data_IF_920196775249
#
_entry.id   IF_920196775249
#
_cell.length_a   1.000
_cell.length_b   1.000
_cell.length_c   1.000
_cell.angle_alpha   90.00
_cell.angle_beta   90.00
_cell.angle_gamma   90.00
#
_symmetry.space_group_name_H-M   'P 1'
#
loop_
_entity.id
_entity.type
_entity.pdbx_description
1 polymer ?
#
# COMPACT_ATOMS: atom_id res chain seq x y z
N UNK A 1 41.68 -68.49 1.82
CA UNK A 1 40.61 -69.65 1.50
C UNK A 1 40.03 -70.59 1.85
N UNK A 2 38.81 -71.18 2.03
CA UNK A 2 37.66 -70.26 1.60
C UNK A 2 37.04 -69.71 3.17
N UNK A 3 35.86 -69.72 2.97
CA UNK A 3 34.20 -69.56 1.86
C UNK A 3 34.37 -67.48 2.34
N UNK A 4 32.99 -67.17 1.35
CA UNK A 4 32.31 -65.77 1.18
C UNK A 4 30.92 -66.07 0.95
N UNK A 5 29.96 -66.26 2.46
CA UNK A 5 28.71 -65.94 2.19
C UNK A 5 28.47 -64.41 2.43
N UNK A 6 27.08 -64.16 0.98
CA UNK A 6 26.53 -62.81 0.61
C UNK A 6 25.88 -62.66 1.31
N UNK A 7 26.10 -61.34 1.84
CA UNK A 7 24.57 -60.65 2.93
C UNK A 7 23.49 -60.04 1.71
N UNK A 8 22.52 -60.97 2.16
CA UNK A 8 21.03 -60.14 1.34
C UNK A 8 20.90 -58.51 2.24
N UNK A 9 20.91 -57.75 1.01
CA UNK A 9 20.54 -56.19 0.73
C UNK A 9 19.17 -56.34 1.68
N UNK A 10 19.10 -55.63 2.74
CA UNK A 10 17.49 -56.36 3.31
C UNK A 10 17.09 -55.02 2.46
N UNK A 11 15.85 -54.41 1.89
CA UNK A 11 14.88 -53.99 1.10
C UNK A 11 14.86 -52.50 2.36
N UNK A 12 15.39 -51.50 1.42
CA UNK A 12 14.76 -49.97 1.79
C UNK A 12 13.30 -49.89 2.47
N UNK A 13 12.69 -50.21 3.72
CA UNK A 13 11.80 -50.06 4.15
C UNK A 13 10.98 -48.18 3.86
N UNK A 14 10.47 -47.29 3.14
CA UNK A 14 10.20 -46.40 3.24
C UNK A 14 9.20 -46.17 3.85
N UNK A 15 9.99 -45.40 5.44
CA UNK A 15 9.39 -45.28 6.45
C UNK A 15 8.31 -43.89 6.26
N UNK A 16 7.31 -43.96 5.08
CA UNK A 16 6.51 -42.99 5.35
C UNK A 16 5.84 -42.75 7.09
N UNK A 17 6.53 -41.31 7.19
CA UNK A 17 6.58 -40.58 8.69
C UNK A 17 4.55 -40.31 8.94
N UNK A 18 4.12 -41.16 9.13
CA UNK A 18 2.51 -40.84 9.21
C UNK A 18 2.17 -40.02 10.88
N UNK A 19 1.92 -39.50 10.55
CA UNK A 19 1.92 -38.08 11.41
C UNK A 19 0.39 -38.75 12.26
N UNK A 20 0.38 -39.44 13.08
CA UNK A 20 -1.04 -39.45 13.78
C UNK A 20 -1.73 -38.20 14.95
N UNK A 21 -2.64 -37.56 13.81
CA UNK A 21 -3.31 -36.39 14.19
C UNK A 21 -3.81 -37.48 15.68
N UNK A 22 -4.01 -37.64 16.53
CA UNK A 22 -4.72 -37.75 18.03
C UNK A 22 -5.41 -36.45 17.87
N UNK A 23 -7.14 -37.46 17.64
CA UNK A 23 -8.18 -36.26 17.65
C UNK A 23 -8.99 -36.39 19.22
N UNK A 24 -8.25 -36.20 20.09
CA UNK A 24 -8.27 -36.00 21.39
C UNK A 24 -8.11 -34.52 21.20
N UNK A 25 -9.38 -33.91 21.72
CA UNK A 25 -9.87 -32.66 22.35
C UNK A 25 -8.11 -32.25 23.17
N UNK A 26 -7.68 -30.95 22.57
CA UNK A 26 -6.17 -30.76 23.88
C UNK A 26 -6.67 -30.30 25.01
N UNK A 27 -5.84 -31.52 25.53
CA UNK A 27 -5.79 -31.47 27.22
C UNK A 27 -5.28 -30.11 27.87
N UNK A 28 -6.14 -29.02 28.16
CA UNK A 28 -5.99 -28.52 29.19
C UNK A 28 -4.58 -28.29 30.07
N UNK A 29 -3.56 -27.07 29.35
CA UNK A 29 -2.52 -26.55 29.80
C UNK A 29 -2.43 -25.86 30.69
N UNK A 30 -1.75 -26.40 31.91
CA UNK A 30 -1.80 -24.88 32.53
C UNK A 30 -0.15 -24.63 32.60
N UNK A 31 0.01 -23.50 32.92
CA UNK A 31 1.05 -23.40 32.89
C UNK A 31 1.85 -22.59 34.50
N UNK A 32 2.53 -23.12 35.02
CA UNK A 32 3.21 -22.91 36.39
C UNK A 32 4.04 -22.23 36.67
N UNK A 33 4.38 -21.34 35.21
CA UNK A 33 5.31 -20.27 35.60
C UNK A 33 4.74 -18.89 35.25
N UNK A 34 3.75 -18.94 35.33
CA UNK A 34 2.94 -17.53 35.50
C UNK A 34 2.61 -16.97 36.48
N UNK A 35 3.15 -15.57 37.00
CA UNK A 35 3.16 -15.27 38.27
C UNK A 35 1.62 -15.19 38.78
N UNK A 36 1.29 -15.03 40.27
CA UNK A 36 0.11 -14.80 40.83
C UNK A 36 -0.03 -13.58 41.48
N UNK A 37 1.08 -12.89 41.43
CA UNK A 37 1.00 -11.30 41.94
C UNK A 37 0.41 -10.53 40.76
N UNK A 38 -0.15 -9.42 41.27
CA UNK A 38 -0.76 -8.02 40.49
C UNK A 38 -0.23 -7.13 39.69
N UNK A 39 1.15 -7.42 40.33
CA UNK A 39 2.63 -6.11 39.80
C UNK A 39 3.46 -7.32 39.74
N UNK A 40 3.91 -7.99 38.56
CA UNK A 40 4.79 -9.02 38.20
C UNK A 40 6.20 -8.48 37.09
N UNK A 41 7.02 -8.53 38.32
CA UNK A 41 8.43 -8.37 38.13
C UNK A 41 8.92 -9.06 36.35
N UNK A 42 9.51 -8.36 35.97
CA UNK A 42 10.23 -8.98 34.28
C UNK A 42 10.94 -10.11 34.83
N UNK A 43 11.12 -10.20 35.41
CA UNK A 43 12.29 -11.10 36.13
C UNK A 43 11.09 -12.35 36.68
N UNK A 44 10.14 -11.98 37.29
CA UNK A 44 9.03 -13.07 37.29
C UNK A 44 8.46 -13.43 36.58
N UNK A 45 7.89 -12.88 35.38
CA UNK A 45 7.96 -13.45 34.07
C UNK A 45 8.38 -14.88 33.23
N UNK A 46 9.17 -14.62 33.61
CA UNK A 46 10.04 -15.59 32.99
C UNK A 46 10.69 -17.38 33.71
N UNK A 47 10.63 -16.69 35.40
CA UNK A 47 10.77 -17.37 36.41
C UNK A 47 12.55 -17.55 36.68
N UNK A 48 12.64 -16.24 36.37
CA UNK A 48 14.98 -16.46 36.40
C UNK A 48 14.51 -14.94 37.71
N UNK A 49 15.99 -15.46 38.31
CA UNK A 49 16.30 -14.85 39.32
C UNK A 49 16.95 -13.46 39.04
N UNK A 50 16.88 -12.42 39.99
CA UNK A 50 17.25 -11.02 39.74
C UNK A 50 18.81 -11.11 39.85
N UNK A 51 19.18 -10.41 38.57
CA UNK A 51 20.62 -10.45 38.44
C UNK A 51 21.41 -11.49 37.46
N UNK A 52 20.79 -12.74 37.41
CA UNK A 52 21.63 -13.66 36.78
C UNK A 52 20.61 -14.40 35.37
N UNK A 53 21.02 -13.04 34.46
CA UNK A 53 20.28 -13.36 33.11
C UNK A 53 21.25 -14.50 31.85
N UNK A 54 21.12 -15.12 31.96
CA UNK A 54 21.68 -15.98 30.65
C UNK A 54 20.78 -15.52 29.30
N UNK A 55 21.18 -14.45 28.16
CA UNK A 55 20.18 -14.79 27.24
C UNK A 55 20.09 -15.49 26.44
N UNK A 56 20.69 -16.85 26.51
CA UNK A 56 20.46 -18.27 26.10
C UNK A 56 18.94 -18.79 26.45
N UNK A 57 18.86 -18.91 27.90
CA UNK A 57 17.46 -19.16 28.79
C UNK A 57 16.48 -17.97 27.79
N UNK A 58 17.16 -17.08 28.41
CA UNK A 58 15.61 -15.91 28.69
C UNK A 58 14.89 -15.75 27.24
N UNK A 59 15.67 -16.05 26.06
CA UNK A 59 15.47 -16.43 24.74
C UNK A 59 14.32 -17.36 24.69
N UNK A 60 15.15 -19.07 25.33
CA UNK A 60 14.24 -19.97 24.98
C UNK A 60 13.51 -20.12 26.20
N UNK A 61 13.14 -19.43 27.11
CA UNK A 61 11.75 -19.02 27.81
C UNK A 61 10.75 -18.75 27.31
N UNK A 62 11.40 -17.22 26.32
CA UNK A 62 10.30 -16.15 25.66
C UNK A 62 9.64 -17.05 24.61
N UNK A 63 10.54 -17.56 23.80
CA UNK A 63 9.89 -18.29 22.98
C UNK A 63 9.51 -19.57 22.92
N UNK A 64 9.01 -20.14 24.11
CA UNK A 64 8.35 -20.76 24.48
C UNK A 64 7.15 -20.55 25.20
N UNK A 65 7.09 -19.55 26.13
CA UNK A 65 6.03 -19.16 26.38
C UNK A 65 4.86 -18.17 25.00
N UNK A 66 5.49 -17.52 24.23
CA UNK A 66 4.95 -17.05 22.80
C UNK A 66 4.17 -18.23 22.45
N UNK A 67 4.45 -19.54 22.19
CA UNK A 67 3.60 -20.69 21.06
C UNK A 67 2.67 -20.76 22.52
N UNK A 68 2.31 -20.32 23.97
CA UNK A 68 1.02 -20.59 24.47
C UNK A 68 0.18 -19.36 24.38
N UNK A 69 0.63 -18.14 24.45
CA UNK A 69 0.07 -16.66 24.26
C UNK A 69 -0.28 -16.00 23.22
N UNK A 70 1.08 -16.10 21.70
CA UNK A 70 0.59 -15.77 20.89
C UNK A 70 -0.92 -15.59 20.00
N UNK A 71 -1.54 -15.02 20.24
CA UNK A 71 -3.07 -14.75 19.27
C UNK A 71 -3.09 -15.50 18.07
N UNK A 72 -1.95 -16.19 17.09
CA UNK A 72 -2.30 -16.67 15.68
C UNK A 72 -2.17 -18.04 16.30
N UNK A 73 -1.46 -18.61 17.49
CA UNK A 73 -1.10 -20.03 17.96
C UNK A 73 -2.10 -20.64 19.07
N UNK A 74 -2.61 -19.27 19.95
CA UNK A 74 -3.61 -19.46 21.02
C UNK A 74 -4.78 -20.34 21.04
N UNK A 75 -5.45 -19.92 19.41
CA UNK A 75 -6.36 -20.27 19.05
C UNK A 75 -6.70 -21.78 19.35
N UNK A 76 -6.43 -22.55 19.36
CA UNK A 76 -6.62 -24.08 19.82
C UNK A 76 -6.50 -24.57 21.23
N UNK A 77 -5.49 -23.60 21.91
CA UNK A 77 -4.62 -23.81 22.58
C UNK A 77 -5.97 -23.41 24.08
N UNK A 78 -6.46 -24.96 25.41
CA UNK A 78 -7.13 -24.62 26.16
C UNK A 78 -6.35 -23.84 27.65
N UNK A 79 -5.91 -22.87 27.97
CA UNK A 79 -5.18 -22.65 29.28
C UNK A 79 -5.99 -22.36 30.51
N UNK A 80 -5.57 -22.91 31.48
CA UNK A 80 -6.30 -22.71 32.94
C UNK A 80 -5.64 -20.94 33.42
N UNK A 81 -7.08 -20.42 34.23
CA UNK A 81 -6.43 -19.66 35.24
C UNK A 81 -6.04 -19.89 36.63
N UNK A 82 -4.33 -19.46 36.89
CA UNK A 82 -3.60 -20.12 37.65
C UNK A 82 -4.23 -19.88 39.28
N UNK A 83 -5.35 -19.28 39.51
CA UNK A 83 -6.21 -19.80 40.63
C UNK A 83 -7.40 -20.92 40.78
N UNK A 84 -7.48 -21.83 39.32
CA UNK A 84 -8.28 -22.71 39.69
C UNK A 84 -7.06 -24.17 39.86
N UNK A 85 -7.22 -24.50 41.72
CA UNK A 85 -6.53 -25.47 42.05
C UNK A 85 -7.24 -26.72 41.67
N UNK A 86 -6.58 -27.93 41.45
CA UNK A 86 -7.19 -28.66 40.76
C UNK A 86 -7.71 -29.88 41.68
N UNK A 87 -9.05 -29.74 41.98
CA UNK A 87 -10.54 -30.60 42.29
C UNK A 87 -10.15 -32.10 42.21
N UNK A 88 -9.86 -32.52 42.97
CA UNK A 88 -9.23 -34.07 42.30
C UNK A 88 -10.79 -35.01 41.88
N UNK A 89 -11.46 -34.33 41.97
CA UNK A 89 -13.03 -35.41 41.86
C UNK A 89 -14.11 -35.14 40.92
N UNK A 90 -14.15 -33.66 39.84
CA UNK A 90 -14.71 -33.41 38.75
C UNK A 90 -14.59 -32.86 37.68
N UNK A 91 -14.57 -33.94 36.81
CA UNK A 91 -14.36 -33.86 35.41
C UNK A 91 -15.35 -32.85 34.53
N UNK A 92 -15.44 -31.72 35.35
CA UNK A 92 -16.30 -30.41 34.67
C UNK A 92 -15.31 -29.18 34.66
N UNK A 93 -14.72 -29.03 33.47
CA UNK A 93 -14.24 -27.64 33.02
C UNK A 93 -15.05 -26.59 32.84
N UNK A 94 -15.37 -25.92 34.05
CA UNK A 94 -16.37 -24.45 33.50
C UNK A 94 -15.38 -23.38 32.84
N UNK A 95 -15.83 -23.31 31.65
CA UNK A 95 -15.40 -22.40 30.64
C UNK A 95 -14.83 -20.86 30.92
N UNK A 96 -15.20 -20.48 32.06
CA UNK A 96 -15.21 -19.22 32.90
C UNK A 96 -13.51 -19.33 33.80
N UNK A 97 -12.67 -20.68 33.79
CA UNK A 97 -11.76 -21.06 34.17
C UNK A 97 -10.76 -20.87 33.28
N UNK A 98 -10.80 -20.96 32.09
CA UNK A 98 -10.67 -21.19 30.97
C UNK A 98 -9.97 -19.39 30.57
N UNK A 99 -8.80 -19.31 30.01
CA UNK A 99 -7.99 -18.03 29.48
C UNK A 99 -8.75 -17.20 28.32
N UNK A 100 -9.21 -16.43 28.49
CA UNK A 100 -9.76 -15.72 27.59
C UNK A 100 -8.87 -15.14 26.25
N UNK A 101 -8.98 -14.88 25.02
CA UNK A 101 -8.01 -14.81 24.21
C UNK A 101 -7.27 -12.97 24.07
N UNK A 102 -8.36 -12.31 25.28
CA UNK A 102 -7.98 -11.24 25.10
C UNK A 102 -6.66 -11.28 26.75
N UNK A 103 -7.00 -12.33 27.39
CA UNK A 103 -6.14 -12.36 28.88
C UNK A 103 -5.00 -13.17 28.16
N UNK A 104 -4.91 -13.80 27.42
CA UNK A 104 -3.75 -14.26 26.86
C UNK A 104 -3.19 -13.80 25.91
N UNK A 105 -3.92 -12.42 25.79
CA UNK A 105 -3.04 -11.38 24.49
C UNK A 105 -2.56 -10.56 25.53
N UNK A 106 -3.13 -10.24 26.67
CA UNK A 106 -2.11 -9.53 27.98
C UNK A 106 -1.27 -9.80 28.23
N UNK A 107 -1.19 -11.03 28.31
CA UNK A 107 -0.20 -12.00 29.22
C UNK A 107 1.15 -11.85 28.29
N UNK A 108 0.70 -12.34 26.76
CA UNK A 108 2.10 -12.15 25.57
C UNK A 108 2.25 -10.42 25.65
N UNK A 109 1.90 -9.40 25.62
CA UNK A 109 2.37 -8.55 25.97
C UNK A 109 3.21 -7.83 27.34
N UNK A 110 2.92 -8.15 28.32
CA UNK A 110 3.49 -8.48 29.40
C UNK A 110 5.06 -8.58 29.26
N UNK A 111 4.25 -9.51 28.45
CA UNK A 111 6.15 -11.01 28.51
C UNK A 111 6.89 -10.07 27.16
N UNK A 112 6.13 -9.63 26.20
CA UNK A 112 7.14 -9.09 25.28
C UNK A 112 7.99 -7.50 26.16
N UNK A 113 6.87 -6.63 26.56
CA UNK A 113 7.54 -5.98 27.14
C UNK A 113 8.86 -6.00 28.48
N UNK A 114 8.80 -7.34 28.98
CA UNK A 114 9.84 -8.15 29.68
C UNK A 114 10.89 -8.82 29.18
N UNK A 115 10.60 -9.20 28.02
CA UNK A 115 11.68 -9.71 27.81
C UNK A 115 12.50 -8.75 26.57
N UNK A 116 11.92 -7.56 26.16
CA UNK A 116 12.54 -6.57 25.77
C UNK A 116 13.55 -5.81 26.77
N UNK A 117 13.18 -5.24 27.90
CA UNK A 117 13.52 -4.51 28.75
C UNK A 117 14.79 -5.28 29.39
N UNK A 118 15.04 -6.67 29.63
CA UNK A 118 16.24 -7.91 30.16
C UNK A 118 17.19 -8.42 28.68
N UNK A 119 16.57 -8.02 27.47
CA UNK A 119 17.37 -8.66 26.22
C UNK A 119 19.00 -7.77 26.42
N UNK A 120 18.29 -6.09 26.11
CA UNK A 120 19.66 -4.97 26.21
C UNK A 120 20.15 -4.95 27.76
N UNK A 121 21.31 -4.89 27.61
CA UNK A 121 21.92 -4.92 28.82
C UNK A 121 21.46 -3.31 29.53
N UNK A 122 21.72 -2.52 28.35
CA UNK A 122 21.31 -0.84 29.06
C UNK A 122 20.18 -0.46 30.01
N UNK A 123 18.84 -1.67 28.91
CA UNK A 123 17.46 -0.94 29.31
C UNK A 123 17.97 -1.89 30.91
N UNK A 124 18.08 -3.18 30.91
CA UNK A 124 18.10 -4.01 32.27
C UNK A 124 18.97 -3.71 33.06
N UNK A 125 20.25 -2.87 32.68
CA UNK A 125 20.98 -2.19 34.03
C UNK A 125 20.23 -0.81 34.45
N UNK A 126 19.38 0.05 33.52
CA UNK A 126 18.65 0.75 34.04
C UNK A 126 17.54 0.52 34.93
N UNK A 127 17.00 -0.65 34.63
CA UNK A 127 15.63 -0.76 35.37
C UNK A 127 16.56 -1.60 36.69
N UNK A 128 17.25 -2.19 36.67
CA UNK A 128 17.74 -3.09 37.75
C UNK A 128 18.40 -1.54 39.03
N UNK A 129 18.87 -1.10 38.58
CA UNK A 129 19.27 0.49 40.01
C UNK A 129 18.06 1.35 39.85
N UNK A 130 17.40 1.64 38.72
CA UNK A 130 16.20 3.10 39.15
C UNK A 130 14.75 2.10 39.17
N UNK A 131 14.61 1.02 38.62
CA UNK A 131 13.09 0.23 38.49
C UNK A 131 12.07 0.93 37.89
N UNK A 132 12.76 1.97 36.39
CA UNK A 132 12.12 2.83 35.72
C UNK A 132 12.25 1.85 34.42
N UNK A 133 11.03 2.21 33.34
CA UNK A 133 10.67 2.01 32.34
C UNK A 133 9.85 0.18 32.43
N UNK A 134 9.68 -0.07 33.74
CA UNK A 134 8.42 -0.81 33.30
C UNK A 134 6.97 -0.86 33.64
N UNK A 135 6.17 -0.98 32.69
CA UNK A 135 4.64 -0.68 32.42
C UNK A 135 3.82 -0.93 33.82
N UNK A 136 4.31 -2.43 34.01
CA UNK A 136 3.48 -3.27 35.34
C UNK A 136 3.87 -2.94 36.70
N UNK A 137 4.67 -1.86 37.02
CA UNK A 137 5.98 -1.74 38.42
C UNK A 137 4.46 -1.40 38.95
N UNK A 138 4.57 -1.25 40.85
CA UNK A 138 3.62 -0.60 41.67
C UNK A 138 3.68 0.71 41.54
N UNK A 139 2.54 1.09 42.20
CA UNK A 139 2.53 2.65 41.72
C UNK A 139 3.48 3.65 42.44
N UNK A 140 3.74 3.23 43.48
CA UNK A 140 4.98 4.01 44.53
C UNK A 140 6.19 3.41 43.97
N UNK A 141 6.61 2.64 43.24
CA UNK A 141 7.94 2.71 42.53
C UNK A 141 7.56 3.60 41.40
N UNK A 142 6.83 3.84 40.43
CA UNK A 142 6.42 4.30 39.05
C UNK A 142 6.72 5.95 39.51
N UNK A 143 6.05 6.43 40.53
CA UNK A 143 6.13 8.01 41.01
C UNK A 143 7.23 8.01 42.28
N UNK A 144 8.48 7.35 42.00
CA UNK A 144 9.48 7.48 42.91
C UNK A 144 10.27 8.70 42.29
N UNK A 145 10.43 9.67 42.55
CA UNK A 145 11.93 10.82 41.80
C UNK A 145 12.83 10.09 40.98
N UNK A 146 13.07 9.09 41.60
CA UNK A 146 14.44 8.43 41.21
C UNK A 146 13.95 7.75 39.83
N UNK A 147 12.98 7.45 39.91
CA UNK A 147 12.21 6.56 39.14
C UNK A 147 11.63 7.49 37.22
N UNK A 148 11.07 8.67 37.72
CA UNK A 148 10.80 9.73 36.95
C UNK A 148 11.57 10.44 36.45
N UNK A 149 12.86 10.87 36.96
CA UNK A 149 13.79 11.31 36.55
C UNK A 149 14.91 10.25 35.51
N UNK A 150 14.73 9.02 35.95
CA UNK A 150 15.10 7.72 34.77
C UNK A 150 14.37 7.28 33.66
N UNK A 151 12.98 8.04 33.67
CA UNK A 151 12.24 7.73 32.76
C UNK A 151 11.65 9.02 32.08
N UNK A 152 12.32 10.20 32.43
CA UNK A 152 12.36 11.37 31.76
C UNK A 152 12.77 11.36 30.05
N UNK A 153 14.26 10.74 30.68
CA UNK A 153 15.45 10.51 28.79
C UNK A 153 15.27 9.11 28.85
N UNK A 154 14.17 8.34 29.56
CA UNK A 154 13.86 7.03 29.28
C UNK A 154 13.74 6.60 28.45
N UNK A 155 14.25 4.99 27.73
CA UNK A 155 13.65 4.95 26.62
C UNK A 155 11.98 5.15 25.97
N UNK A 156 11.70 4.84 27.12
CA UNK A 156 10.33 4.32 27.28
C UNK A 156 9.24 5.40 27.06
N UNK A 157 9.94 6.53 26.31
CA UNK A 157 9.77 8.24 26.38
C UNK A 157 9.22 8.83 25.79
N UNK A 158 9.79 8.22 24.52
CA UNK A 158 9.71 8.38 22.61
C UNK A 158 8.62 7.98 22.40
N UNK A 159 7.52 8.51 21.93
CA UNK A 159 6.40 8.26 21.11
C UNK A 159 6.47 7.12 20.09
N UNK A 160 8.18 6.83 19.36
CA UNK A 160 8.52 6.35 18.60
C UNK A 160 7.86 4.61 19.31
N UNK A 161 8.95 5.02 20.24
CA UNK A 161 9.20 3.51 21.34
C UNK A 161 7.93 3.02 21.63
N UNK A 162 6.59 3.71 21.83
CA UNK A 162 5.37 3.12 21.95
C UNK A 162 4.71 2.52 20.98
N UNK A 163 4.89 3.34 19.69
CA UNK A 163 4.51 3.15 18.47
C UNK A 163 5.08 1.59 17.63
N UNK A 164 6.25 1.39 18.17
CA UNK A 164 7.33 0.62 17.54
C UNK A 164 6.83 -1.04 18.85
N UNK A 165 6.12 -0.88 19.74
CA UNK A 165 6.02 -2.09 20.64
C UNK A 165 4.29 -2.29 20.74
N UNK A 166 3.67 -1.41 19.85
CA UNK A 166 2.07 -2.01 19.48
C UNK A 166 2.40 -3.03 18.87
N UNK A 167 1.59 -4.14 19.36
CA UNK A 167 1.81 -5.45 19.19
C UNK A 167 0.54 -5.82 17.77
N UNK A 168 -0.73 -4.63 18.34
CA UNK A 168 -1.66 -4.68 17.37
C UNK A 168 -2.07 -2.91 17.04
N UNK A 169 -2.91 -3.13 15.85
CA UNK A 169 -3.61 -1.98 15.75
C UNK A 169 -4.98 -0.82 16.41
N UNK A 170 -5.02 -2.13 17.41
CA UNK A 170 -5.61 -1.63 18.48
C UNK A 170 -5.39 -0.60 19.45
N UNK A 171 -3.94 -0.96 19.91
CA UNK A 171 -2.98 -0.10 20.71
C UNK A 171 -2.30 1.11 19.87
N UNK A 172 -1.97 1.05 18.73
CA UNK A 172 -1.48 2.16 17.82
C UNK A 172 -3.01 3.25 17.68
N UNK A 173 -4.28 2.72 17.96
CA UNK A 173 -5.44 3.45 17.91
C UNK A 173 -5.65 4.40 19.17
N UNK A 174 -5.50 3.52 20.29
CA UNK A 174 -5.33 4.28 21.29
C UNK A 174 -4.13 5.37 21.64
N UNK A 175 -3.16 5.15 20.78
CA UNK A 175 -2.29 6.23 21.23
C UNK A 175 -2.99 7.10 20.36
N UNK A 176 -3.33 7.25 19.03
CA UNK A 176 -3.50 8.45 18.49
C UNK A 176 -4.92 9.04 18.96
N UNK A 177 -6.16 8.50 19.85
CA UNK A 177 -6.99 8.38 20.72
C UNK A 177 -6.43 9.32 22.15
N UNK A 178 -4.92 8.87 22.22
CA UNK A 178 -4.22 9.60 23.99
C UNK A 178 -3.81 10.86 23.61
N UNK A 179 -3.92 11.25 21.86
CA UNK A 179 -2.91 12.51 21.51
C UNK A 179 -3.73 13.07 21.07
N UNK A 180 -4.74 14.43 21.92
CA UNK A 180 -5.49 15.39 21.46
C UNK A 180 -5.25 16.47 21.47
N UNK A 181 -3.54 16.94 20.88
CA UNK A 181 -3.36 17.65 20.49
C UNK A 181 -2.66 17.50 18.64
N UNK A 182 -3.01 16.49 18.35
CA UNK A 182 -2.80 15.92 16.53
C UNK A 182 -4.24 16.37 15.76
N UNK A 183 -5.35 16.57 16.64
CA UNK A 183 -6.47 17.32 15.87
C UNK A 183 -6.35 17.90 14.46
N UNK A 184 -6.87 17.29 13.39
CA UNK A 184 -6.57 17.81 11.97
C UNK A 184 -6.98 19.09 11.85
N UNK A 185 -5.53 19.71 11.74
CA UNK A 185 -5.86 21.33 11.86
C UNK A 185 -6.53 21.66 10.66
N UNK A 186 -7.40 22.67 10.53
CA UNK A 186 -8.33 23.71 9.56
C UNK A 186 -7.40 24.34 8.83
N UNK A 187 -6.28 24.73 9.21
CA UNK A 187 -5.33 25.38 8.27
C UNK A 187 -4.11 24.76 7.67
N UNK A 188 -4.07 22.89 8.22
CA UNK A 188 -3.91 22.14 7.30
C UNK A 188 -4.41 21.40 6.05
N UNK A 189 -5.98 21.61 6.48
CA UNK A 189 -6.81 20.90 5.18
C UNK A 189 -7.41 22.28 4.13
N UNK A 190 -7.23 23.40 4.67
CA UNK A 190 -7.34 24.68 3.99
C UNK A 190 -6.06 24.61 2.61
N UNK A 191 -4.26 24.66 3.50
CA UNK A 191 -3.39 24.01 2.62
C UNK A 191 -3.08 23.14 1.54
N UNK A 192 -4.29 22.21 1.94
CA UNK A 192 -4.12 20.50 1.15
C UNK A 192 -5.30 21.05 0.00
N UNK A 193 -6.21 21.71 -0.04
CA UNK A 193 -7.33 21.99 -0.53
C UNK A 193 -6.67 23.01 -1.73
N UNK A 194 -6.32 24.22 -1.48
CA UNK A 194 -5.42 25.52 -2.22
C UNK A 194 -4.47 24.58 -3.11
N UNK A 195 -3.26 23.91 -2.74
CA UNK A 195 -2.84 22.88 -3.06
C UNK A 195 -3.17 21.58 -4.21
N UNK A 196 -4.47 21.25 -3.82
CA UNK A 196 -5.20 20.53 -4.97
C UNK A 196 -5.66 21.88 -6.31
N UNK A 197 -6.50 22.96 -5.71
CA UNK A 197 -7.04 23.85 -6.91
C UNK A 197 -5.54 24.25 -7.67
N UNK A 198 -4.58 25.03 -7.08
CA UNK A 198 -3.59 25.16 -7.63
C UNK A 198 -3.33 23.62 -9.25
N UNK A 199 -2.92 22.69 -8.47
CA UNK A 199 -2.48 21.32 -9.53
C UNK A 199 -3.50 21.70 -10.39
N UNK A 200 -4.89 21.47 -10.30
CA UNK A 200 -6.43 21.57 -11.27
C UNK A 200 -6.20 22.82 -12.28
N UNK A 201 -5.55 24.11 -11.56
CA UNK A 201 -5.42 25.12 -12.90
C UNK A 201 -3.92 24.89 -13.43
N UNK A 202 -3.22 24.40 -12.59
CA UNK A 202 -2.22 23.71 -13.59
C UNK A 202 -2.17 23.19 -15.07
N UNK A 203 -3.43 22.15 -14.38
CA UNK A 203 -3.19 21.00 -15.83
C UNK A 203 -4.48 21.66 -16.82
N UNK A 204 -5.58 22.60 -16.20
CA UNK A 204 -6.07 23.59 -17.32
C UNK A 204 -5.20 24.59 -17.69
N UNK A 205 -3.84 24.84 -17.51
CA UNK A 205 -3.02 26.01 -18.16
C UNK A 205 -2.22 25.39 -19.55
N UNK A 206 -2.08 24.16 -18.97
CA UNK A 206 -1.10 23.00 -20.12
C UNK A 206 -1.53 23.01 -21.10
N UNK A 207 -3.29 22.65 -20.57
CA UNK A 207 -3.85 21.99 -22.22
C UNK A 207 -3.99 23.37 -23.11
N UNK A 208 -4.55 24.36 -22.33
CA UNK A 208 -4.38 25.68 -23.27
C UNK A 208 -3.20 25.69 -24.05
N UNK A 209 -2.44 25.64 -23.58
CA UNK A 209 -1.08 26.23 -24.15
C UNK A 209 -1.21 24.95 -25.41
N UNK A 210 -1.21 23.72 -24.86
CA UNK A 210 -1.22 22.64 -26.19
C UNK A 210 -2.04 23.02 -27.38
N UNK A 211 -3.06 23.30 -26.73
CA UNK A 211 -4.64 23.55 -27.87
C UNK A 211 -4.05 25.37 -28.33
N UNK A 212 -2.96 25.72 -28.17
CA UNK A 212 -2.34 27.43 -28.61
C UNK A 212 -1.46 26.84 -29.79
N UNK A 213 -0.73 26.25 -29.47
CA UNK A 213 0.58 25.20 -29.78
C UNK A 213 0.01 24.31 -31.62
N UNK A 214 -1.20 23.64 -31.01
CA UNK A 214 -1.10 22.78 -32.11
C UNK A 214 -2.07 23.79 -33.53
N UNK A 215 -2.80 24.79 -33.17
CA UNK A 215 -3.53 25.83 -33.73
C UNK A 215 -2.91 26.62 -34.83
N UNK A 216 -1.49 26.88 -34.35
CA UNK A 216 -0.73 27.29 -35.11
C UNK A 216 -0.34 26.79 -36.05
N UNK A 217 0.05 25.16 -35.90
CA UNK A 217 0.87 24.27 -37.11
C UNK A 217 -0.06 24.25 -38.02
N UNK A 218 -1.51 23.98 -37.29
CA UNK A 218 -2.69 23.49 -38.34
C UNK A 218 -2.96 24.63 -39.50
N UNK A 219 -2.60 25.65 -39.00
CA UNK A 219 -2.74 26.88 -39.99
C UNK A 219 -1.35 27.01 -40.93
N UNK A 220 -0.35 26.86 -40.04
CA UNK A 220 0.67 26.49 -41.24
C UNK A 220 0.56 25.95 -42.07
N UNK A 221 0.27 24.46 -42.19
CA UNK A 221 -0.28 23.33 -42.62
C UNK A 221 -1.10 23.83 -43.46
N UNK A 222 -2.39 24.51 -43.64
CA UNK A 222 -3.14 24.99 -44.47
C UNK A 222 -2.85 26.11 -45.55
N UNK A 223 -1.93 26.79 -45.20
CA UNK A 223 -1.21 27.69 -45.87
C UNK A 223 -0.44 27.03 -46.41
N UNK A 224 0.52 26.25 -46.48
CA UNK A 224 1.22 25.53 -47.07
C UNK A 224 0.86 24.52 -48.14
N UNK A 225 -0.51 23.96 -48.46
CA UNK A 225 -1.18 23.27 -48.90
C UNK A 225 -1.99 24.13 -50.14
N UNK A 226 -2.42 25.58 -49.47
CA UNK A 226 -3.19 26.06 -50.39
C UNK A 226 -1.97 26.95 -51.71
N UNK A 227 -0.44 26.63 -50.87
CA UNK A 227 0.49 27.27 -51.57
C UNK A 227 0.54 26.49 -52.62
N UNK A 228 0.95 25.21 -52.45
CA UNK A 228 1.37 24.16 -53.15
C UNK A 228 0.22 23.38 -54.05
N UNK A 229 -1.05 23.55 -53.62
CA UNK A 229 -2.48 23.70 -54.86
C UNK A 229 -2.16 24.78 -55.54
N UNK A 230 -2.07 26.13 -54.99
CA UNK A 230 -1.97 27.08 -56.52
C UNK A 230 -0.73 27.07 -57.34
N UNK A 231 0.85 26.81 -56.88
CA UNK A 231 1.84 25.85 -57.71
C UNK A 231 1.22 25.29 -58.73
N UNK A 232 0.49 24.24 -58.48
CA UNK A 232 0.39 23.30 -59.34
C UNK A 232 -1.37 23.37 -60.12
N UNK A 233 -1.54 24.80 -60.20
CA UNK A 233 -3.39 25.18 -60.36
C UNK A 233 -4.43 24.40 -60.53
N UNK A 234 -4.31 23.58 -59.11
CA UNK A 234 -4.99 23.28 -58.48
C UNK A 234 -4.97 21.71 -59.39
N UNK A 235 -4.26 21.05 -60.03
CA UNK A 235 -4.38 20.11 -60.76
C UNK A 235 -5.13 19.78 -62.16
N UNK A 236 -5.03 21.16 -62.69
CA UNK A 236 -5.63 21.71 -64.14
C UNK A 236 -4.93 21.65 -65.11
N UNK A 237 -4.97 21.55 -66.10
CA UNK A 237 -3.62 21.98 -67.14
C UNK A 237 -3.56 23.48 -67.33
N UNK A 238 -2.52 23.75 -68.15
CA UNK A 238 -2.23 24.99 -68.35
C UNK A 238 -2.79 25.65 -69.95
N UNK A 239 -3.43 24.69 -70.50
CA UNK A 239 -3.56 25.31 -72.28
C UNK A 239 -4.45 26.26 -71.56
N UNK A 240 -4.50 27.29 -72.93
CA UNK A 240 -5.39 28.23 -72.91
C UNK A 240 -6.79 27.94 -73.22
N UNK A 241 -7.41 27.11 -73.46
CA UNK A 241 -8.67 26.57 -73.98
C UNK A 241 -9.20 26.35 -72.32
N UNK A 242 -8.45 25.37 -71.53
CA UNK A 242 -8.61 24.97 -70.25
C UNK A 242 -8.88 26.25 -69.10
N UNK A 243 -7.72 26.97 -69.23
CA UNK A 243 -8.07 28.06 -68.81
C UNK A 243 -9.46 29.04 -68.78
N UNK A 244 -10.01 29.53 -70.12
CA UNK A 244 -10.71 29.98 -70.54
C UNK A 244 -12.10 29.09 -70.31
N UNK A 245 -12.15 28.11 -70.12
CA UNK A 245 -13.65 27.37 -69.99
C UNK A 245 -13.22 27.29 -68.66
N UNK A 246 -12.64 27.36 -67.94
CA UNK A 246 -12.49 27.49 -66.35
C UNK A 246 -13.08 29.15 -65.68
N UNK A 247 -12.28 30.13 -66.41
CA UNK A 247 -12.47 31.39 -65.92
C UNK A 247 -14.28 31.09 -66.37
N UNK A 248 -14.60 31.31 -67.57
CA UNK A 248 -16.61 31.21 -67.90
C UNK A 248 -17.17 30.12 -67.00
N UNK A 249 -16.62 29.19 -66.56
CA UNK A 249 -17.23 28.47 -65.35
C UNK A 249 -17.38 29.02 -64.17
N UNK A 250 -16.30 29.77 -63.91
CA UNK A 250 -16.18 30.07 -62.57
C UNK A 250 -16.96 31.31 -62.64
N UNK A 251 -16.89 32.21 -63.49
CA UNK A 251 -17.75 33.57 -63.68
C UNK A 251 -19.85 32.96 -63.68
N UNK A 252 -19.89 31.92 -64.46
CA UNK A 252 -21.36 31.05 -64.38
C UNK A 252 -21.52 30.82 -62.94
N UNK A 253 -21.17 30.03 -62.12
CA UNK A 253 -21.19 29.67 -61.09
C UNK A 253 -21.23 30.91 -59.84
N UNK A 254 -20.45 31.67 -59.91
CA UNK A 254 -21.13 32.64 -59.27
C UNK A 254 -22.21 33.63 -59.49
N UNK A 255 -22.30 33.78 -60.69
CA UNK A 255 -24.01 34.47 -61.06
C UNK A 255 -25.26 32.91 -60.60
N UNK A 256 -25.47 32.16 -61.01
CA UNK A 256 -26.36 30.87 -61.52
C UNK A 256 -26.53 30.07 -60.14
N UNK A 257 -27.18 29.56 -59.10
CA UNK A 257 -27.24 28.25 -58.51
C UNK A 257 -28.09 27.76 -58.87
N UNK A 258 -29.30 27.58 -59.83
CA UNK A 258 -30.15 26.73 -60.03
C UNK A 258 -29.51 26.01 -61.38
N UNK A 259 -29.47 25.14 -61.26
CA UNK A 259 -28.81 23.60 -62.22
C UNK A 259 -29.45 23.95 -63.38
N UNK A 260 -30.86 24.28 -63.51
CA UNK A 260 -31.31 24.43 -65.16
C UNK A 260 -30.80 25.98 -66.24
N UNK A 261 -30.19 26.94 -65.17
CA UNK A 261 -29.46 27.87 -65.53
C UNK A 261 -28.07 27.46 -65.43
N UNK A 262 -27.57 26.65 -65.04
CA UNK A 262 -25.68 26.32 -65.12
C UNK A 262 -25.79 25.34 -66.14
N UNK A 263 -26.37 24.90 -66.57
CA UNK A 263 -26.43 23.63 -67.69
C UNK A 263 -27.09 24.66 -69.37
N UNK A 264 -27.85 25.35 -68.98
CA UNK A 264 -27.76 26.76 -70.16
C UNK A 264 -26.69 27.42 -70.46
N UNK A 265 -26.29 27.84 -69.45
CA UNK A 265 -24.83 29.11 -69.43
C UNK A 265 -23.84 28.15 -70.06
N UNK A 266 -23.60 26.78 -69.88
CA UNK A 266 -22.40 25.33 -70.04
C UNK A 266 -22.63 25.79 -71.47
N UNK A 267 -23.66 25.58 -72.08
CA UNK A 267 -23.54 25.28 -73.28
C UNK A 267 -23.63 26.30 -74.11
N UNK A 268 -23.96 27.93 -74.08
CA UNK A 268 -23.64 28.93 -74.45
C UNK A 268 -21.96 29.20 -74.69
N UNK A 269 -21.67 28.66 -73.25
CA UNK A 269 -19.86 28.90 -72.47
C UNK A 269 -19.61 28.12 -73.82
N UNK A 270 -19.35 26.87 -74.41
CA UNK A 270 -18.52 25.70 -75.22
C UNK A 270 -18.92 26.34 -76.36
N UNK A 271 -20.27 26.60 -76.81
CA UNK A 271 -20.46 27.36 -78.18
C UNK A 271 -19.57 28.66 -78.23
N UNK A 272 -18.87 29.54 -77.40
CA UNK A 272 -18.21 30.39 -77.26
C UNK A 272 -16.67 30.24 -77.54
N UNK A 273 -16.46 29.09 -76.49
CA UNK A 273 -14.91 28.61 -76.54
C UNK A 273 -14.47 27.78 -78.32
N UNK A 274 -15.88 27.57 -78.61
CA UNK A 274 -15.77 26.79 -80.08
C UNK A 274 -15.77 27.58 -80.92
N UNK A 275 -16.66 28.88 -81.25
CA UNK A 275 -16.15 29.94 -81.83
C UNK A 275 -15.08 30.65 -81.73
N UNK A 276 -14.63 31.29 -80.80
CA UNK A 276 -12.77 31.86 -80.24
C UNK A 276 -11.87 30.71 -81.28
N UNK A 277 -12.17 29.46 -81.09
CA UNK A 277 -11.24 28.35 -81.99
C UNK A 277 -11.22 28.36 -83.25
N UNK A 278 -12.37 28.41 -83.68
CA UNK A 278 -12.22 28.08 -85.16
C UNK A 278 -12.10 29.65 -85.79
N UNK A 279 -12.80 30.92 -85.42
CA UNK A 279 -11.76 32.18 -85.74
C UNK A 279 -10.45 32.30 -85.44
N UNK A 280 -9.85 31.86 -83.94
CA UNK A 280 -8.53 31.53 -83.97
C UNK A 280 -7.84 30.78 -85.14
N UNK A 281 -8.17 29.63 -85.68
CA UNK A 281 -7.48 28.96 -86.71
C UNK A 281 -7.27 29.77 -88.04
N UNK A 282 -8.62 30.12 -88.30
CA UNK A 282 -8.74 30.67 -89.52
C UNK A 282 -8.38 32.25 -90.03
N UNK A 283 -7.23 32.73 -88.79
CA UNK A 283 -6.46 33.17 -88.77
C UNK A 283 -4.63 32.95 -88.91
N UNK A 284 -4.58 31.80 -88.77
CA UNK A 284 -3.15 30.94 -88.80
C UNK A 284 -3.04 30.21 -90.00
N UNK A 285 -3.89 30.71 -90.91
CA UNK A 285 -3.80 30.06 -92.38
C UNK A 285 -3.46 30.54 -93.43
#
# INVERSE_FOLDING_TARGET
MPYRFPKVLSGKSLLTRSYAVSNSAPEPIHDPSWPKNSNPTPYEVFGIPQGQIDRRKLKKRYHAMAKLYHPDMSNGVRILKSSTEMSHHSYIIDESALLSSKDKQSRFQVMNEAYELLSDSHKKSTYDRFRSGWSYSPANFRNSPYSAAATAHGYHSSPNYEYWNAGTWEEVNKMHRSDPGKRFSLWTAVAWICGLAVCVQCTALLTRIEASLTQNHFTHDETEKDLVMAYVNYGLDTDKWSRLRRFLWFRTYGMYRAKSDLDREAHKNERIVQELKDKGGTRSS
#
